data_IF_629013707567
#
_entry.id   IF_629013707567
#
_cell.length_a   1.000
_cell.length_b   1.000
_cell.length_c   1.000
_cell.angle_alpha   90.00
_cell.angle_beta   90.00
_cell.angle_gamma   90.00
#
_symmetry.space_group_name_H-M   'P 1'
#
loop_
_entity.id
_entity.type
_entity.pdbx_description
1 polymer ?
#
# COMPACT_ATOMS: atom_id res chain seq x y z
N UNK A 1 4.68 14.67 -8.78
CA UNK A 1 4.50 15.16 -7.04
C UNK A 1 5.06 16.50 -7.16
N UNK A 2 4.34 17.90 -6.56
CA UNK A 2 4.71 19.39 -6.74
C UNK A 2 6.09 19.18 -5.52
N UNK A 3 6.60 20.19 -5.83
CA UNK A 3 7.79 20.61 -4.53
C UNK A 3 7.57 21.06 -3.79
N UNK A 4 6.26 21.50 -3.48
CA UNK A 4 5.34 22.06 -2.63
C UNK A 4 4.89 21.15 -1.89
N UNK A 5 4.55 19.99 -2.25
CA UNK A 5 4.20 18.61 -1.74
C UNK A 5 5.14 17.69 -1.29
N UNK A 6 6.85 17.94 -1.47
CA UNK A 6 7.73 17.28 -1.06
C UNK A 6 8.28 17.39 -0.22
N UNK A 7 8.12 19.14 0.10
CA UNK A 7 8.48 20.38 1.45
C UNK A 7 7.63 19.53 2.28
N UNK A 8 6.30 19.70 2.22
CA UNK A 8 5.04 19.86 3.14
C UNK A 8 5.18 18.47 3.63
N UNK A 9 6.02 16.94 2.94
CA UNK A 9 5.66 15.97 3.78
C UNK A 9 7.16 15.77 4.26
N UNK A 10 8.06 16.12 4.13
CA UNK A 10 9.27 15.94 4.59
C UNK A 10 10.22 14.73 3.79
N UNK A 11 9.64 15.13 2.40
CA UNK A 11 10.51 14.03 1.11
C UNK A 11 11.31 13.64 0.70
N UNK A 12 12.03 15.68 1.00
CA UNK A 12 13.43 15.60 0.71
C UNK A 12 14.30 15.87 1.67
N UNK A 13 14.01 14.73 2.98
CA UNK A 13 14.89 14.95 3.92
C UNK A 13 15.09 13.43 4.01
N UNK A 14 13.99 12.72 3.07
CA UNK A 14 13.85 10.98 2.92
C UNK A 14 15.41 11.03 2.50
N UNK A 15 16.12 9.32 3.05
CA UNK A 15 17.41 8.63 2.53
C UNK A 15 17.46 8.71 1.02
N UNK A 16 16.24 7.71 0.66
CA UNK A 16 15.64 7.95 -0.72
C UNK A 16 15.28 9.04 -1.51
N UNK A 17 15.33 10.02 -0.90
CA UNK A 17 14.56 11.48 -1.39
C UNK A 17 12.85 11.24 -2.50
N UNK A 18 12.56 11.53 -2.92
CA UNK A 18 11.62 11.75 -3.84
C UNK A 18 11.43 11.11 -4.83
N UNK A 19 12.39 10.26 -5.12
CA UNK A 19 12.42 9.64 -6.57
C UNK A 19 12.54 8.06 -6.20
N UNK A 20 11.54 7.74 -5.32
CA UNK A 20 11.20 6.36 -4.64
C UNK A 20 10.08 6.72 -5.20
N UNK A 21 9.65 5.13 -4.91
CA UNK A 21 7.87 4.67 -4.89
C UNK A 21 7.19 5.16 -3.81
N UNK A 22 5.93 6.07 -3.91
CA UNK A 22 5.40 5.66 -2.65
C UNK A 22 4.00 4.93 -2.92
N UNK A 23 3.24 4.98 -1.50
CA UNK A 23 2.77 3.59 -2.07
C UNK A 23 0.69 4.44 -1.06
N UNK A 24 -0.23 3.85 -1.49
CA UNK A 24 -1.75 4.17 -0.55
C UNK A 24 -1.42 2.78 0.76
N UNK A 25 -1.38 3.04 1.82
CA UNK A 25 -1.56 2.11 2.26
C UNK A 25 -2.69 1.97 3.14
N UNK A 26 -3.76 0.81 3.36
CA UNK A 26 -4.65 0.80 4.15
C UNK A 26 -4.54 0.27 5.38
N UNK A 27 -3.95 0.89 6.78
CA UNK A 27 -3.78 -0.06 8.12
C UNK A 27 -4.70 -1.02 8.69
N UNK A 28 -4.34 -1.27 9.62
CA UNK A 28 -5.55 -2.35 10.39
C UNK A 28 -6.28 -1.29 11.51
N UNK A 29 -6.00 0.13 11.66
CA UNK A 29 -6.60 0.97 12.34
C UNK A 29 -7.89 1.71 11.35
N UNK A 30 -8.11 0.91 9.85
CA UNK A 30 -8.96 1.67 9.09
C UNK A 30 -8.56 2.97 8.43
N UNK A 31 -7.11 3.23 8.74
CA UNK A 31 -6.51 4.61 8.26
C UNK A 31 -6.15 4.28 6.85
N UNK A 32 -5.67 5.38 5.44
CA UNK A 32 -5.36 5.20 4.53
C UNK A 32 -4.08 5.97 4.99
N UNK A 33 -2.87 5.85 4.59
CA UNK A 33 -1.68 6.55 5.26
C UNK A 33 -1.14 6.40 3.60
N UNK A 34 -0.12 7.74 3.26
CA UNK A 34 0.39 7.77 2.01
C UNK A 34 1.85 7.31 3.03
N UNK A 35 3.04 6.15 2.30
CA UNK A 35 4.44 6.09 2.60
C UNK A 35 4.92 5.66 1.74
N UNK A 36 6.07 6.56 2.08
CA UNK A 36 7.18 5.96 1.03
C UNK A 36 8.14 4.56 1.25
N UNK A 37 8.26 4.16 0.01
CA UNK A 37 8.94 2.59 -0.07
C UNK A 37 10.10 2.30 1.22
N UNK A 38 10.84 3.06 1.54
CA UNK A 38 11.46 3.37 2.45
C UNK A 38 11.03 3.04 3.99
N UNK A 39 9.53 3.44 4.02
CA UNK A 39 8.76 3.81 5.27
C UNK A 39 8.32 2.08 5.49
N UNK A 40 8.78 0.82 4.33
CA UNK A 40 7.70 0.26 4.21
C UNK A 40 8.89 -1.04 4.88
N UNK A 41 8.30 -2.10 5.51
CA UNK A 41 8.96 -3.29 5.48
C UNK A 41 8.02 -4.58 5.46
N UNK A 42 9.08 -5.68 4.88
CA UNK A 42 7.75 -6.49 4.53
C UNK A 42 7.41 -7.50 5.95
N UNK A 43 5.92 -7.30 6.44
CA UNK A 43 5.19 -8.04 7.37
C UNK A 43 5.74 -9.67 7.16
N UNK A 44 6.30 -10.43 8.41
CA UNK A 44 6.61 -11.70 8.56
C UNK A 44 5.36 -12.72 8.49
N UNK A 45 5.18 -13.74 7.52
CA UNK A 45 4.02 -14.42 7.49
C UNK A 45 3.56 -15.20 8.61
N UNK A 46 4.19 -15.19 9.54
CA UNK A 46 3.79 -15.80 10.89
C UNK A 46 3.05 -14.54 11.55
N UNK A 47 3.14 -13.29 11.46
CA UNK A 47 2.30 -11.95 11.65
C UNK A 47 1.11 -11.40 10.95
N UNK A 48 1.04 -12.11 9.78
CA UNK A 48 0.00 -11.56 9.08
C UNK A 48 -1.05 -11.92 9.42
N UNK A 49 -2.43 -10.30 9.31
CA UNK A 49 -3.73 -11.02 9.90
C UNK A 49 -4.48 -9.72 8.64
N UNK A 50 -5.25 -10.61 8.47
CA UNK A 50 -6.48 -9.65 7.79
C UNK A 50 -6.73 -8.48 8.90
N UNK A 51 -6.75 -7.54 7.46
CA UNK A 51 -7.48 -6.02 8.47
C UNK A 51 -9.26 -6.59 8.01
N UNK A 52 -9.44 -5.47 9.28
CA UNK A 52 -11.26 -6.11 9.64
C UNK A 52 -11.92 -4.91 9.15
N UNK A 53 -11.41 -4.27 8.65
CA UNK A 53 -11.81 -2.36 7.89
C UNK A 53 -12.63 -2.55 6.44
N UNK A 54 -13.83 -2.30 6.62
CA UNK A 54 -14.80 -2.21 5.61
C UNK A 54 -14.41 -1.52 4.16
N UNK A 55 -13.22 -1.28 4.14
CA UNK A 55 -12.88 -0.52 2.70
C UNK A 55 -11.86 -1.26 2.38
N UNK A 56 -11.81 -2.73 3.01
CA UNK A 56 -10.52 -3.23 2.21
C UNK A 56 -11.89 -4.25 0.90
N UNK A 57 -12.91 -4.22 1.22
CA UNK A 57 -13.68 -5.12 0.18
C UNK A 57 -13.56 -4.18 -1.21
N UNK A 58 -13.20 -2.67 -0.91
CA UNK A 58 -13.35 -1.83 -1.97
C UNK A 58 -12.50 -2.24 -3.30
N UNK A 59 -11.00 -2.93 -2.61
CA UNK A 59 -10.31 -3.17 -3.14
C UNK A 59 -9.86 -4.65 -3.59
N UNK A 60 -10.36 -5.51 -2.75
CA UNK A 60 -9.62 -6.53 -1.94
C UNK A 60 -11.68 -7.54 -2.42
N UNK A 61 -11.23 -9.16 -3.10
CA UNK A 61 -11.99 -10.28 -2.77
C UNK A 61 -11.63 -10.59 -1.26
N UNK A 62 -10.74 -11.16 -1.01
CA UNK A 62 -9.88 -12.29 -0.11
C UNK A 62 -8.78 -11.79 0.39
N UNK A 63 -8.44 -12.81 1.27
CA UNK A 63 -7.20 -12.99 1.91
C UNK A 63 -6.63 -14.38 2.01
N UNK A 64 -5.46 -14.31 1.35
CA UNK A 64 -4.58 -15.53 0.55
C UNK A 64 -4.12 -15.99 1.67
N UNK A 65 -3.60 -15.75 3.01
CA UNK A 65 -3.13 -16.03 3.90
C UNK A 65 -1.75 -15.54 4.30
N UNK A 66 -1.56 -14.72 2.94
CA UNK A 66 -0.30 -14.31 2.77
C UNK A 66 -0.35 -13.03 1.73
N UNK A 67 -1.23 -13.19 1.15
CA UNK A 67 -1.28 -11.30 0.36
C UNK A 67 -3.37 -11.25 0.31
N UNK A 68 -3.57 -10.08 -0.13
CA UNK A 68 -4.97 -9.85 -0.45
C UNK A 68 -5.04 -10.29 -2.09
N UNK A 69 -6.04 -10.93 -2.44
CA UNK A 69 -6.20 -11.17 -3.75
C UNK A 69 -7.27 -9.81 -4.32
N UNK A 70 -6.88 -9.25 -5.71
CA UNK A 70 -7.48 -7.98 -5.70
C UNK A 70 -8.97 -8.29 -6.37
N UNK A 71 -10.09 -7.49 -6.55
CA UNK A 71 -11.60 -7.64 -6.82
C UNK A 71 -11.27 -7.09 -8.37
N UNK A 72 -12.28 -7.40 -9.11
CA UNK A 72 -12.18 -7.83 -10.71
C UNK A 72 -11.99 -6.00 -11.01
N UNK A 73 -12.38 -5.12 -10.31
CA UNK A 73 -12.00 -3.75 -10.76
C UNK A 73 -10.62 -3.19 -10.85
N UNK A 74 -10.01 -4.12 -9.38
CA UNK A 74 -8.75 -3.68 -9.41
C UNK A 74 -7.82 -4.68 -10.53
N UNK A 75 -8.52 -5.65 -10.46
CA UNK A 75 -7.49 -6.84 -11.53
C UNK A 75 -7.74 -5.98 -13.37
N UNK A 76 -9.14 -5.60 -13.58
CA UNK A 76 -9.00 -4.54 -14.70
C UNK A 76 -8.43 -3.66 -14.81
N UNK A 77 -8.01 -2.76 -13.77
CA UNK A 77 -6.98 -1.61 -13.68
C UNK A 77 -5.74 -1.76 -13.96
N UNK A 78 -5.51 -2.83 -13.29
CA UNK A 78 -4.00 -3.62 -12.97
C UNK A 78 -3.73 -5.38 -13.35
N UNK A 79 -3.89 -5.01 -14.68
CA UNK A 79 -4.15 -6.85 -15.15
C UNK A 79 -2.57 -7.70 -15.04
N UNK A 80 -1.38 -6.58 -14.98
CA UNK A 80 0.19 -7.18 -14.99
C UNK A 80 -0.09 -7.55 -13.39
N UNK A 81 -0.13 -7.53 -12.26
CA UNK A 81 -0.02 -7.48 -10.81
C UNK A 81 -0.12 -8.70 -10.62
N UNK A 82 -1.29 -9.69 -11.31
CA UNK A 82 -2.03 -11.07 -10.20
C UNK A 82 -0.95 -12.18 -10.58
N UNK A 83 0.42 -11.87 -11.59
CA UNK A 83 0.99 -12.73 -12.03
C UNK A 83 3.17 -12.91 -11.18
N UNK A 84 2.56 -13.06 -9.78
CA UNK A 84 4.26 -13.75 -9.35
C UNK A 84 4.15 -14.60 -8.08
#
# INVERSE_FOLDING_TARGET
MTEAWIHQMGVDQLPLGPNQPFYNVLVNDGTNRYAAQESLTVCPVSELRPIRHWEVGKYFKSFAGNRYIPNNALEEKYPNTAAD
#
